data_IF_322711839760
#
_entry.id   IF_322711839760
#
_cell.length_a   1.000
_cell.length_b   1.000
_cell.length_c   1.000
_cell.angle_alpha   90.00
_cell.angle_beta   90.00
_cell.angle_gamma   90.00
#
_symmetry.space_group_name_H-M   'P 1'
#
loop_
_entity.id
_entity.type
_entity.pdbx_description
1 polymer ?
#
# COMPACT_ATOMS: atom_id res chain seq x y z
N UNK A 1 -18.14 -12.30 8.41
CA UNK A 1 -17.03 -13.51 8.26
C UNK A 1 -15.96 -12.86 6.47
N UNK A 2 -16.96 -12.96 5.65
CA UNK A 2 -15.99 -11.80 4.66
C UNK A 2 -15.44 -10.38 4.54
N UNK A 3 -16.59 -9.43 5.18
CA UNK A 3 -16.02 -8.64 5.52
C UNK A 3 -15.25 -7.88 6.74
N UNK A 4 -15.38 -9.06 7.96
CA UNK A 4 -14.36 -8.81 8.75
C UNK A 4 -12.51 -8.91 8.21
N UNK A 5 -12.29 -10.03 7.12
CA UNK A 5 -11.26 -10.22 6.73
C UNK A 5 -10.85 -9.23 5.49
N UNK A 6 -12.05 -8.50 4.97
CA UNK A 6 -11.49 -6.99 4.16
C UNK A 6 -11.19 -5.92 5.19
N UNK A 7 -11.76 -5.49 6.14
CA UNK A 7 -11.35 -4.36 7.18
C UNK A 7 -10.00 -5.06 7.86
N UNK A 8 -9.52 -6.10 8.08
CA UNK A 8 -8.40 -6.44 8.35
C UNK A 8 -7.06 -6.34 7.19
N UNK A 9 -7.51 -6.70 6.05
CA UNK A 9 -6.51 -6.63 4.83
C UNK A 9 -6.37 -5.05 5.15
N UNK A 10 -7.47 -4.22 4.09
CA UNK A 10 -7.29 -2.62 4.45
C UNK A 10 -6.31 -2.05 5.57
N UNK A 11 -7.00 -2.22 6.91
CA UNK A 11 -5.62 -1.72 7.92
C UNK A 11 -4.74 -2.29 7.79
N UNK A 12 -3.92 -3.54 7.30
CA UNK A 12 -2.71 -4.15 7.17
C UNK A 12 -1.79 -3.30 5.96
N UNK A 13 -2.76 -3.17 4.83
CA UNK A 13 -2.04 -2.04 3.58
C UNK A 13 -1.88 -0.21 4.09
N UNK A 14 -3.32 -0.12 4.49
CA UNK A 14 -3.01 1.30 4.89
C UNK A 14 -1.93 1.54 6.32
N UNK A 15 -1.28 0.32 6.84
CA UNK A 15 -0.24 0.84 8.06
C UNK A 15 0.69 0.60 7.47
N UNK A 16 1.55 -0.20 6.61
CA UNK A 16 2.58 -0.59 5.33
C UNK A 16 2.88 0.52 4.91
N UNK A 17 1.45 1.00 3.77
CA UNK A 17 1.81 2.05 2.83
C UNK A 17 2.67 3.59 3.54
N UNK A 18 1.67 3.84 4.92
CA UNK A 18 1.75 4.94 5.66
C UNK A 18 3.03 5.10 6.31
N UNK A 19 3.65 3.86 6.86
CA UNK A 19 5.03 3.62 7.05
C UNK A 19 5.97 4.24 6.11
N UNK A 20 6.18 3.47 4.99
CA UNK A 20 6.54 3.67 3.99
C UNK A 20 6.32 5.25 3.69
N UNK A 21 5.53 5.60 3.22
CA UNK A 21 5.62 6.94 2.95
C UNK A 21 6.47 8.56 3.80
N UNK A 22 6.30 7.91 5.02
CA UNK A 22 6.85 8.95 5.96
C UNK A 22 8.34 8.62 6.38
N UNK A 23 8.52 7.16 6.49
CA UNK A 23 10.39 6.54 6.24
C UNK A 23 11.13 6.62 5.06
N UNK A 24 10.42 6.20 4.44
CA UNK A 24 11.16 5.90 3.08
C UNK A 24 10.98 6.29 1.66
N UNK A 25 9.37 6.98 1.72
CA UNK A 25 9.16 7.85 0.14
C UNK A 25 9.63 8.99 0.17
N UNK A 26 10.59 9.26 -1.01
CA UNK A 26 11.80 10.63 -1.20
C UNK A 26 11.01 11.54 -2.01
N UNK A 27 9.62 11.32 -2.23
CA UNK A 27 9.10 12.12 -3.22
C UNK A 27 8.88 11.63 -4.67
N UNK A 28 8.57 12.40 -5.63
CA UNK A 28 8.27 11.59 -6.97
C UNK A 28 9.15 10.87 -7.86
N UNK A 29 8.79 9.47 -8.15
CA UNK A 29 9.78 8.66 -9.29
C UNK A 29 10.44 7.45 -8.09
N UNK A 30 9.97 7.87 -6.68
CA UNK A 30 10.55 6.86 -5.65
C UNK A 30 10.29 5.36 -6.15
N UNK A 31 10.94 4.29 -6.55
CA UNK A 31 9.68 3.01 -6.37
C UNK A 31 9.38 2.11 -5.17
N UNK A 32 8.22 2.07 -5.38
CA UNK A 32 7.07 1.71 -4.34
C UNK A 32 7.15 -0.03 -3.75
N UNK A 33 8.00 -1.27 -5.33
CA UNK A 33 8.30 -2.47 -4.88
C UNK A 33 7.87 -2.99 -3.58
N UNK A 34 8.44 -2.28 -2.21
CA UNK A 34 8.83 -2.63 -1.00
C UNK A 34 7.90 -2.89 0.00
N UNK A 35 6.55 -2.05 -0.28
CA UNK A 35 5.51 -1.62 0.74
C UNK A 35 4.88 -2.60 0.11
N UNK A 36 5.26 -3.04 -1.08
CA UNK A 36 3.66 -4.33 -1.62
C UNK A 36 3.97 -5.42 -1.75
N UNK A 37 5.39 -5.79 -1.12
CA UNK A 37 6.25 -6.90 -0.94
C UNK A 37 5.19 -7.36 0.46
N UNK A 38 5.80 -6.50 1.24
CA UNK A 38 5.53 -6.59 2.73
C UNK A 38 3.85 -6.35 2.50
N UNK A 39 2.98 -6.05 2.52
CA UNK A 39 1.32 -6.65 2.55
C UNK A 39 1.13 -7.24 1.49
N UNK A 40 1.62 -8.30 0.80
CA UNK A 40 1.88 -9.65 0.02
C UNK A 40 2.20 -10.89 0.99
N UNK A 41 2.89 -10.54 1.92
CA UNK A 41 3.59 -11.32 2.69
C UNK A 41 3.13 -11.25 4.25
N UNK A 42 2.75 -10.27 4.76
CA UNK A 42 1.68 -10.07 5.83
C UNK A 42 0.65 -10.91 5.88
N UNK A 43 -0.07 -10.20 4.37
CA UNK A 43 -1.47 -11.05 4.13
C UNK A 43 -1.56 -12.52 3.83
N UNK A 44 -0.44 -13.04 3.48
CA UNK A 44 -0.34 -14.35 3.19
C UNK A 44 -0.14 -14.81 4.70
N UNK A 45 1.04 -14.67 5.27
CA UNK A 45 1.44 -15.08 6.70
C UNK A 45 0.12 -15.59 7.70
N UNK A 46 -0.87 -14.12 7.85
CA UNK A 46 -2.13 -14.41 8.51
C UNK A 46 -3.15 -14.84 7.62
N UNK A 47 -3.00 -15.73 6.94
CA UNK A 47 -4.18 -16.50 5.80
C UNK A 47 -5.30 -15.38 5.33
N UNK A 48 -5.10 -14.60 5.27
CA UNK A 48 -5.90 -13.66 5.15
C UNK A 48 -6.22 -14.03 3.22
N UNK A 49 -7.70 -13.75 2.82
CA UNK A 49 -7.55 -14.27 1.53
C UNK A 49 -7.71 -12.97 0.29
N UNK A 50 -7.02 -12.75 -0.40
CA UNK A 50 -7.03 -11.69 -1.06
C UNK A 50 -5.53 -11.28 -1.05
N UNK A 51 -4.12 -11.34 -0.47
CA UNK A 51 -3.36 -10.81 -0.53
C UNK A 51 -2.57 -10.20 -1.57
N UNK A 52 -2.30 -11.11 -3.04
CA UNK A 52 -1.98 -11.19 -4.29
C UNK A 52 -2.73 -9.64 -4.87
N UNK A 53 -3.92 -9.77 -5.21
CA UNK A 53 -4.89 -9.20 -5.99
C UNK A 53 -5.00 -7.66 -5.14
N UNK A 54 -4.56 -7.27 -3.84
CA UNK A 54 -5.07 -6.38 -3.02
C UNK A 54 -3.43 -5.73 -3.02
N UNK A 55 -2.01 -6.25 -2.91
CA UNK A 55 -1.22 -5.81 -3.08
C UNK A 55 -0.88 -5.35 -4.74
N UNK A 56 -1.31 -5.61 -5.59
CA UNK A 56 -1.43 -5.46 -7.19
C UNK A 56 -2.35 -4.62 -7.20
N UNK A 57 -3.45 -4.36 -6.79
CA UNK A 57 -4.60 -3.21 -6.87
C UNK A 57 -3.66 -1.76 -6.33
N UNK A 58 -3.22 -2.05 -4.99
CA UNK A 58 -2.15 -1.30 -4.49
C UNK A 58 -1.29 -0.30 -5.78
N UNK A 59 -0.58 -1.51 -5.57
CA UNK A 59 0.77 -1.09 -6.59
C UNK A 59 0.50 -0.01 -7.80
N UNK A 60 -0.86 -0.64 -8.37
CA UNK A 60 -1.39 -0.13 -9.48
C UNK A 60 -1.90 1.42 -9.29
N UNK A 61 -2.63 1.81 -8.08
CA UNK A 61 -3.28 2.88 -7.85
C UNK A 61 -2.01 3.53 -7.37
N UNK A 62 -1.04 3.19 -6.72
CA UNK A 62 0.12 4.02 -6.43
C UNK A 62 0.93 4.73 -7.74
N UNK A 63 1.43 3.82 -8.63
CA UNK A 63 1.76 4.24 -9.26
C UNK A 63 1.16 5.30 -10.33
N UNK A 64 -0.49 5.41 -10.66
CA UNK A 64 -1.33 5.97 -11.19
C UNK A 64 -0.76 7.27 -10.31
N UNK A 65 -1.27 7.49 -9.19
CA UNK A 65 -1.69 9.03 -8.40
C UNK A 65 -1.00 9.38 -7.33
N UNK A 66 0.27 8.43 -6.63
CA UNK A 66 0.88 8.85 -5.47
C UNK A 66 1.98 10.49 -5.50
N UNK A 67 2.67 10.22 -7.25
CA UNK A 67 3.14 11.26 -7.57
C UNK A 67 2.67 12.32 -7.89
N UNK A 68 1.52 12.55 -8.11
CA UNK A 68 0.54 13.89 -8.54
C UNK A 68 -0.02 13.80 -7.12
N UNK A 69 -0.54 13.41 -5.85
CA UNK A 69 -1.00 13.42 -5.09
C UNK A 69 -0.03 14.08 -4.43
N UNK A 70 1.72 13.87 -4.23
CA UNK A 70 3.00 14.49 -3.28
C UNK A 70 2.84 15.77 -3.75
N UNK A 71 2.85 16.50 -5.35
CA UNK A 71 2.66 17.26 -5.68
C UNK A 71 1.83 18.25 -5.45
N UNK A 72 0.86 17.78 -5.20
CA UNK A 72 -0.50 18.23 -4.59
C UNK A 72 -0.40 18.47 -3.01
N UNK A 73 0.63 17.59 -2.11
CA UNK A 73 0.59 18.11 -1.08
C UNK A 73 1.93 18.97 -0.30
N UNK A 74 2.79 19.15 -1.18
CA UNK A 74 3.79 19.83 -1.31
C UNK A 74 4.09 20.96 -2.13
N UNK A 75 2.38 21.41 -2.54
CA UNK A 75 2.60 22.79 -3.46
C UNK A 75 1.93 23.94 -2.18
N UNK A 76 2.49 24.41 -1.83
CA UNK A 76 2.22 25.33 -0.85
C UNK A 76 1.60 26.91 -1.76
#
# INVERSE_FOLDING_TARGET
MFGDSIDEVVGICTQIFSDFLHMEYGGPGTLLVDPFVDMADTINERGLPGGPQTARAAVKWAQAHVDDDWDEWTSS
#
